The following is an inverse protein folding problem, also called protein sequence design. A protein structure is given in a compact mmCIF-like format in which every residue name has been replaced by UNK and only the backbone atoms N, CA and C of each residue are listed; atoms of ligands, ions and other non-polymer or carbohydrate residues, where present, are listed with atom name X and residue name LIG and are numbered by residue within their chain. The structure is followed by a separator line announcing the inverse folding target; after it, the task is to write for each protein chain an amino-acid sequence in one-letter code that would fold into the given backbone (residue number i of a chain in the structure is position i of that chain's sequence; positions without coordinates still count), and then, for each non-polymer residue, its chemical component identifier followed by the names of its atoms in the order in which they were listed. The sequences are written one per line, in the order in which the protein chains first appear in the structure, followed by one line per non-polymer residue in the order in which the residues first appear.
data_IF_132188373140
#
_entry.id   IF_132188373140
#
_cell.length_a   1.000
_cell.length_b   1.000
_cell.length_c   1.000
_cell.angle_alpha   90.00
_cell.angle_beta   90.00
_cell.angle_gamma   90.00
#
_symmetry.space_group_name_H-M   'P 1'
#
loop_
_entity.id
_entity.type
_entity.pdbx_description
1 polymer ?
#
# COMPACT_ATOMS: atom_id res chain seq x y z
N UNK A 1 1.78 -11.64 9.95
CA UNK A 1 1.49 -11.28 8.45
C UNK A 1 2.10 -12.31 7.33
N UNK A 2 1.17 -13.01 6.66
CA UNK A 2 1.33 -14.28 6.00
C UNK A 2 1.74 -13.97 4.76
N UNK A 3 1.69 -12.92 4.46
CA UNK A 3 1.14 -12.95 2.39
C UNK A 3 0.94 -11.60 2.36
N UNK A 4 0.68 -11.29 0.87
CA UNK A 4 -0.15 -10.21 0.65
C UNK A 4 -1.10 -10.79 -0.55
N UNK A 5 -2.17 -10.18 -0.58
CA UNK A 5 -3.19 -10.34 -1.71
C UNK A 5 -3.09 -9.14 -2.85
N UNK A 6 -3.05 -9.86 -4.02
CA UNK A 6 -2.85 -8.66 -5.47
C UNK A 6 -3.20 -9.19 -6.44
N UNK A 7 -3.88 -8.38 -6.92
CA UNK A 7 -4.36 -8.13 -8.29
C UNK A 7 -3.74 -7.39 -9.07
N UNK A 8 -3.01 -8.27 -10.57
CA UNK A 8 -2.44 -8.35 -11.75
C UNK A 8 -3.54 -7.17 -12.57
N UNK A 9 -2.90 -6.25 -12.77
CA UNK A 9 -3.27 -5.21 -13.75
C UNK A 9 -3.95 -5.75 -15.55
N UNK A 10 -2.69 -6.76 -15.73
CA UNK A 10 -2.55 -7.08 -16.95
C UNK A 10 -3.88 -7.87 -17.78
N UNK A 11 -4.19 -8.90 -16.84
CA UNK A 11 -5.10 -9.74 -17.26
C UNK A 11 -6.30 -9.93 -16.02
N UNK A 12 -5.79 -9.08 -14.62
CA UNK A 12 -7.21 -8.90 -13.91
C UNK A 12 -7.61 -10.23 -13.11
N UNK A 13 -6.29 -11.07 -12.91
CA UNK A 13 -6.14 -11.80 -12.16
C UNK A 13 -5.88 -11.84 -10.34
N UNK A 14 -6.47 -12.55 -9.92
CA UNK A 14 -5.84 -12.52 -8.27
C UNK A 14 -5.03 -13.02 -7.56
N UNK A 15 -3.84 -13.44 -7.22
CA UNK A 15 -2.50 -13.48 -6.75
C UNK A 15 -2.39 -13.68 -5.37
N UNK A 16 -2.30 -14.64 -4.73
CA UNK A 16 -1.50 -14.89 -2.98
C UNK A 16 -0.50 -15.02 -3.40
N UNK A 17 0.56 -13.47 -2.82
CA UNK A 17 2.36 -14.24 -2.90
C UNK A 17 1.90 -14.66 -1.23
N UNK A 18 2.45 -15.65 -0.53
CA UNK A 18 2.92 -16.18 0.53
C UNK A 18 4.09 -16.10 1.03
N UNK A 19 4.80 -15.65 2.12
CA UNK A 19 5.91 -15.10 2.43
C UNK A 19 6.20 -15.54 3.74
N UNK A 20 7.43 -15.75 4.33
CA UNK A 20 7.46 -15.86 6.08
C UNK A 20 7.32 -14.17 6.52
N UNK A 21 8.18 -13.83 5.59
CA UNK A 21 8.38 -12.20 6.08
C UNK A 21 7.96 -11.16 4.98
N UNK A 22 7.28 -10.18 4.87
CA UNK A 22 6.85 -9.08 4.04
C UNK A 22 7.46 -7.85 4.30
N UNK A 23 7.95 -7.05 3.41
CA UNK A 23 8.46 -5.38 3.48
C UNK A 23 7.63 -4.73 2.95
N UNK A 24 6.64 -3.74 2.86
CA UNK A 24 5.96 -2.50 2.45
C UNK A 24 6.96 -1.23 2.27
N UNK A 25 7.30 -1.49 1.17
CA UNK A 25 8.52 -0.30 0.70
C UNK A 25 7.58 0.83 -0.55
N UNK A 26 5.93 1.50 -0.05
CA UNK A 26 5.27 1.67 -1.46
C UNK A 26 5.41 2.75 -1.42
N UNK A 27 6.24 3.63 -0.56
CA UNK A 27 6.30 5.49 -0.52
C UNK A 27 4.87 6.27 -0.02
N UNK A 28 5.02 7.17 0.21
CA UNK A 28 4.17 8.01 0.81
C UNK A 28 3.13 8.12 0.00
N UNK A 29 2.01 9.26 0.41
CA UNK A 29 0.60 9.61 0.13
C UNK A 29 0.52 10.95 -0.01
N UNK A 30 1.29 11.67 -0.73
CA UNK A 30 1.11 12.88 -1.08
C UNK A 30 -0.30 13.40 -2.18
N UNK A 31 -0.69 12.39 -2.71
CA UNK A 31 -1.83 12.26 -3.90
C UNK A 31 -2.89 12.77 -2.68
N UNK A 32 -3.17 12.68 -1.21
CA UNK A 32 -4.23 13.11 -0.26
C UNK A 32 -4.61 14.60 -0.62
N UNK A 33 -3.02 15.76 -1.29
CA UNK A 33 -2.92 17.29 -1.25
C UNK A 33 -3.28 17.09 -2.42
N UNK A 34 -4.07 18.86 -2.68
CA UNK A 34 -4.79 19.07 -3.92
C UNK A 34 -3.49 19.80 -5.18
N UNK A 35 -2.36 20.26 -4.04
CA UNK A 35 -1.09 20.38 -5.27
C UNK A 35 -0.34 19.82 -3.95
N UNK A 36 0.73 19.00 -4.64
CA UNK A 36 1.49 18.22 -4.38
C UNK A 36 2.97 18.12 -5.59
N UNK A 37 4.19 18.13 -5.30
CA UNK A 37 5.27 17.61 -6.43
C UNK A 37 5.16 15.93 -6.35
N UNK A 38 4.67 15.35 -5.54
CA UNK A 38 4.79 13.90 -5.95
C UNK A 38 3.65 13.15 -6.78
N UNK A 39 4.08 11.87 -7.03
CA UNK A 39 3.79 11.36 -8.50
C UNK A 39 2.29 11.05 -8.42
N UNK A 40 1.58 10.77 -9.50
CA UNK A 40 0.25 10.50 -9.42
C UNK A 40 -0.01 9.08 -9.02
N UNK A 41 0.80 8.44 -8.13
CA UNK A 41 0.91 6.77 -7.79
C UNK A 41 1.10 6.71 -6.56
N UNK A 42 1.70 8.13 -5.89
CA UNK A 42 1.79 8.50 -4.58
C UNK A 42 0.38 8.47 -3.48
N UNK A 43 -0.01 7.13 -3.33
CA UNK A 43 -1.67 7.29 -2.88
C UNK A 43 -1.41 6.19 -1.76
N UNK A 44 -0.73 6.21 -1.04
CA UNK A 44 -0.39 5.52 -0.01
C UNK A 44 -0.93 4.12 0.41
N UNK A 45 -0.85 3.42 -0.39
CA UNK A 45 -1.51 1.35 -0.44
C UNK A 45 -0.52 0.91 0.39
N UNK A 46 0.27 1.16 0.74
CA UNK A 46 0.71 0.46 2.02
C UNK A 46 0.02 0.90 3.34
N UNK A 47 -0.08 1.92 3.77
CA UNK A 47 -0.27 2.59 4.75
C UNK A 47 -1.52 2.31 4.64
N UNK A 48 -2.61 2.34 3.86
CA UNK A 48 -3.94 2.03 3.87
C UNK A 48 -3.68 0.30 4.23
N UNK A 49 -3.09 -0.48 3.62
CA UNK A 49 -3.51 -2.31 4.23
C UNK A 49 -2.83 -2.45 5.63
N UNK A 50 -2.12 -1.59 6.11
CA UNK A 50 -1.58 -1.39 7.51
C UNK A 50 -2.93 -1.04 8.41
N UNK A 51 -3.48 0.08 8.37
CA UNK A 51 -4.43 1.05 8.63
C UNK A 51 -5.82 -0.48 8.50
N UNK A 52 -6.17 -1.01 7.42
CA UNK A 52 -6.98 -2.20 7.25
C UNK A 52 -6.97 -3.34 8.12
N UNK A 53 -5.64 -3.90 8.30
CA UNK A 53 -4.97 -4.72 9.09
C UNK A 53 -5.12 -4.93 10.75
N UNK A 54 -5.61 -3.79 11.10
CA UNK A 54 -6.18 -3.01 12.33
C UNK A 54 -4.67 -2.43 13.05
N UNK A 55 -3.78 -2.12 12.62
CA UNK A 55 -2.31 -1.95 13.19
C UNK A 55 -1.88 -0.54 13.25
N UNK A 56 -1.75 0.10 13.68
CA UNK A 56 -1.62 1.64 14.09
C UNK A 56 -0.42 2.58 13.01
N UNK A 57 -0.85 3.26 12.45
CA UNK A 57 0.28 4.11 11.58
C UNK A 57 0.64 5.38 12.77
N UNK A 58 1.59 6.09 12.19
CA UNK A 58 2.01 6.70 13.49
C UNK A 58 2.64 8.53 12.75
N UNK A 59 2.59 9.72 13.15
CA UNK A 59 2.38 10.23 12.58
C UNK A 59 2.35 11.10 11.31
N UNK A 60 0.59 10.76 11.04
CA UNK A 60 0.02 11.00 9.65
C UNK A 60 -0.57 12.35 9.80
N UNK A 61 -0.70 13.54 10.73
CA UNK A 61 -0.73 14.47 10.09
C UNK A 61 0.69 15.53 9.64
#
# INVERSE_FOLDING_TARGET
CTGVVCWKLDDGTMHVFNAKMVVLATGGYGRAYFSATSAHTCTGDGGGMVARAGLPLQDME
#
